data_IF_997615725951
#
_entry.id   IF_997615725951
#
_cell.length_a   1.000
_cell.length_b   1.000
_cell.length_c   1.000
_cell.angle_alpha   90.00
_cell.angle_beta   90.00
_cell.angle_gamma   90.00
#
_symmetry.space_group_name_H-M   'P 1'
#
loop_
_entity.id
_entity.type
_entity.pdbx_description
1 polymer ?
#
# COMPACT_ATOMS: atom_id res chain seq x y z
N UNK A 1 -21.60 -31.81 11.22
CA UNK A 1 -21.87 -31.40 12.54
C UNK A 1 -21.83 -29.56 11.88
N UNK A 2 -23.11 -28.99 12.35
CA UNK A 2 -23.37 -27.65 12.03
C UNK A 2 -22.26 -26.82 13.00
N UNK A 3 -21.86 -25.97 13.21
CA UNK A 3 -20.56 -25.25 14.32
C UNK A 3 -21.85 -23.99 14.39
N UNK A 4 -22.38 -24.08 15.81
CA UNK A 4 -23.32 -23.38 16.50
C UNK A 4 -22.33 -21.81 16.61
N UNK A 5 -23.15 -21.05 15.36
CA UNK A 5 -23.15 -19.52 16.12
C UNK A 5 -23.35 -19.06 17.36
N UNK A 6 -22.54 -17.74 17.65
CA UNK A 6 -22.42 -16.90 18.75
C UNK A 6 -23.95 -16.57 19.22
N UNK A 7 -25.07 -16.57 18.55
CA UNK A 7 -25.78 -16.39 18.88
C UNK A 7 -27.02 -17.18 19.29
N UNK A 8 -26.70 -18.47 19.21
CA UNK A 8 -27.50 -19.86 19.54
C UNK A 8 -26.37 -20.21 20.50
N UNK A 9 -25.30 -19.75 20.64
CA UNK A 9 -24.61 -20.94 22.03
C UNK A 9 -24.79 -19.72 23.14
N UNK A 10 -25.09 -18.38 22.99
CA UNK A 10 -26.44 -17.53 24.03
C UNK A 10 -27.46 -17.88 24.31
N UNK A 11 -27.78 -18.00 23.31
CA UNK A 11 -29.67 -18.90 23.43
C UNK A 11 -29.69 -19.92 24.38
N UNK A 12 -28.50 -20.90 23.91
CA UNK A 12 -28.54 -22.39 24.29
C UNK A 12 -28.22 -21.90 26.03
N UNK A 13 -27.60 -21.25 26.42
CA UNK A 13 -26.98 -20.91 27.86
C UNK A 13 -27.74 -20.23 28.37
N UNK A 14 -28.51 -19.33 27.91
CA UNK A 14 -30.07 -18.31 28.38
C UNK A 14 -30.86 -18.91 28.49
N UNK A 15 -31.10 -20.08 28.16
CA UNK A 15 -32.31 -21.31 27.52
C UNK A 15 -32.38 -21.95 28.70
N UNK A 16 -31.01 -22.51 29.18
CA UNK A 16 -30.47 -23.87 29.90
C UNK A 16 -30.96 -23.09 31.44
N UNK A 17 -30.56 -21.74 31.65
CA UNK A 17 -30.45 -21.00 32.90
C UNK A 17 -31.79 -20.72 33.47
N UNK A 18 -32.25 -20.22 32.71
CA UNK A 18 -34.23 -19.59 33.07
C UNK A 18 -34.81 -21.27 33.28
N UNK A 19 -34.49 -21.99 32.60
CA UNK A 19 -35.09 -23.19 32.49
C UNK A 19 -35.10 -23.87 34.10
N UNK A 20 -34.32 -24.06 34.85
CA UNK A 20 -33.85 -24.18 36.40
C UNK A 20 -34.24 -25.25 36.30
N UNK A 21 -34.09 -26.10 35.33
CA UNK A 21 -33.74 -28.15 34.97
C UNK A 21 -35.13 -28.46 34.70
N UNK A 22 -35.97 -27.69 34.32
CA UNK A 22 -37.67 -28.13 33.84
C UNK A 22 -37.29 -28.93 32.44
N UNK A 23 -36.55 -28.75 31.53
CA UNK A 23 -35.91 -29.56 30.42
C UNK A 23 -34.67 -30.15 30.13
N UNK A 24 -35.26 -31.40 30.06
CA UNK A 24 -33.79 -31.94 29.84
C UNK A 24 -32.49 -31.52 28.45
N UNK A 25 -31.50 -32.26 28.93
CA UNK A 25 -30.58 -31.39 27.99
C UNK A 25 -30.58 -32.06 26.39
N UNK A 26 -31.26 -33.18 26.45
CA UNK A 26 -31.66 -33.41 24.83
C UNK A 26 -32.73 -32.65 24.43
N UNK A 27 -34.07 -32.34 25.10
CA UNK A 27 -35.00 -31.35 24.57
C UNK A 27 -34.05 -30.25 23.55
N UNK A 28 -33.37 -29.60 25.02
CA UNK A 28 -32.32 -28.60 24.67
C UNK A 28 -31.55 -28.56 23.23
N UNK A 29 -31.06 -30.12 22.98
CA UNK A 29 -30.54 -30.08 21.94
C UNK A 29 -31.33 -30.24 20.75
N UNK A 30 -32.33 -30.82 20.85
CA UNK A 30 -33.51 -31.03 19.68
C UNK A 30 -33.54 -29.09 19.32
N UNK A 31 -33.45 -28.71 20.25
CA UNK A 31 -34.32 -26.76 19.37
C UNK A 31 -33.45 -26.07 18.39
N UNK A 32 -32.65 -26.47 19.27
CA UNK A 32 -31.01 -26.20 18.63
C UNK A 32 -30.39 -26.58 17.21
N UNK A 33 -30.78 -28.05 17.20
CA UNK A 33 -30.74 -29.08 15.82
C UNK A 33 -29.11 -30.03 16.43
N UNK A 34 -28.54 -30.30 17.54
CA UNK A 34 -27.44 -30.18 18.09
C UNK A 34 -27.49 -31.36 19.13
N UNK A 35 -25.88 -32.05 18.83
CA UNK A 35 -26.61 -33.17 20.10
C UNK A 35 -26.22 -32.96 21.36
N UNK A 36 -27.00 -33.50 22.56
CA UNK A 36 -26.91 -33.50 23.69
C UNK A 36 -25.27 -33.34 23.95
N UNK A 37 -24.05 -33.97 23.45
CA UNK A 37 -23.30 -33.49 24.58
C UNK A 37 -22.02 -31.86 23.65
N UNK A 38 -23.35 -31.78 22.65
CA UNK A 38 -22.35 -30.34 22.58
C UNK A 38 -23.29 -29.40 23.60
N UNK A 39 -24.53 -29.58 23.87
CA UNK A 39 -25.15 -28.44 24.85
C UNK A 39 -24.62 -29.14 26.87
N UNK A 40 -24.07 -29.80 26.42
CA UNK A 40 -23.03 -30.73 27.83
C UNK A 40 -21.79 -29.93 27.49
N UNK A 41 -21.38 -29.98 26.76
CA UNK A 41 -19.90 -29.51 26.67
C UNK A 41 -19.86 -27.64 27.04
N UNK A 42 -20.97 -27.25 26.26
CA UNK A 42 -21.11 -25.56 26.20
C UNK A 42 -21.33 -24.63 27.86
N UNK A 43 -22.44 -25.73 28.52
CA UNK A 43 -22.92 -25.44 29.77
C UNK A 43 -21.65 -25.66 30.98
N UNK A 44 -20.54 -27.04 30.69
CA UNK A 44 -19.64 -26.89 31.29
C UNK A 44 -18.38 -26.17 31.48
N UNK A 45 -18.46 -25.61 30.12
CA UNK A 45 -17.24 -24.35 30.28
C UNK A 45 -17.44 -23.13 30.23
N UNK A 46 -19.14 -23.12 30.34
CA UNK A 46 -19.82 -22.17 31.30
C UNK A 46 -19.54 -21.66 32.79
N UNK A 47 -19.86 -22.88 33.47
CA UNK A 47 -19.77 -22.90 34.75
C UNK A 47 -18.00 -22.66 35.17
N UNK A 48 -17.19 -23.52 34.29
CA UNK A 48 -15.63 -23.66 34.29
C UNK A 48 -15.10 -22.30 34.13
N UNK A 49 -15.67 -21.13 33.57
CA UNK A 49 -15.14 -19.62 32.80
C UNK A 49 -14.19 -20.32 32.21
N UNK A 50 -14.20 -21.22 30.94
CA UNK A 50 -12.82 -21.27 30.53
C UNK A 50 -12.60 -20.61 29.58
N UNK A 51 -11.47 -19.57 29.16
CA UNK A 51 -10.92 -18.88 28.01
C UNK A 51 -10.32 -20.03 27.12
N UNK A 52 -10.71 -19.89 25.72
CA UNK A 52 -10.16 -20.73 24.77
C UNK A 52 -8.75 -20.30 24.37
N UNK A 53 -7.86 -20.96 25.11
CA UNK A 53 -6.91 -20.08 25.04
C UNK A 53 -6.10 -20.62 23.45
N UNK A 54 -6.27 -21.71 22.85
CA UNK A 54 -6.12 -21.94 21.42
C UNK A 54 -5.10 -20.81 20.53
N UNK A 55 -5.95 -19.40 21.00
CA UNK A 55 -5.22 -18.43 20.05
C UNK A 55 -4.25 -17.90 20.47
N UNK A 56 -3.79 -18.12 21.90
CA UNK A 56 -2.56 -17.41 22.60
C UNK A 56 -1.42 -18.43 22.50
N UNK A 57 -1.42 -19.48 22.00
CA UNK A 57 -0.43 -20.00 21.64
C UNK A 57 0.97 -19.36 20.99
N UNK A 58 2.40 -19.20 21.19
CA UNK A 58 2.95 -18.28 20.50
C UNK A 58 3.83 -19.14 19.91
N UNK A 59 4.11 -18.17 18.63
CA UNK A 59 4.59 -19.10 17.58
C UNK A 59 5.92 -19.12 17.64
N UNK A 60 6.60 -20.38 16.99
CA UNK A 60 7.73 -20.98 16.99
C UNK A 60 8.71 -20.30 16.46
N UNK A 61 8.22 -19.08 15.70
CA UNK A 61 8.82 -17.90 15.16
C UNK A 61 9.68 -17.26 16.25
N UNK A 62 8.37 -16.79 17.46
CA UNK A 62 8.66 -16.05 18.19
C UNK A 62 9.80 -16.01 19.50
N UNK A 63 10.39 -17.22 19.38
CA UNK A 63 11.86 -17.02 20.16
C UNK A 63 12.76 -16.18 19.20
N UNK A 64 12.72 -16.49 18.00
CA UNK A 64 13.73 -15.79 17.09
C UNK A 64 13.69 -14.57 16.75
N UNK A 65 12.59 -13.17 17.40
CA UNK A 65 12.26 -12.28 17.25
C UNK A 65 13.70 -11.14 17.10
N UNK A 66 13.93 -11.40 17.98
CA UNK A 66 15.04 -10.21 17.70
C UNK A 66 15.77 -10.66 16.71
N UNK A 67 15.96 -11.99 16.08
CA UNK A 67 17.21 -11.90 14.73
C UNK A 67 15.95 -11.32 13.95
N UNK A 68 14.91 -11.96 13.89
CA UNK A 68 14.31 -11.24 12.37
C UNK A 68 14.33 -9.42 12.71
N UNK A 69 14.07 -9.40 13.75
CA UNK A 69 14.09 -7.42 13.86
C UNK A 69 15.86 -6.96 13.26
N UNK A 70 17.02 -7.36 13.88
CA UNK A 70 17.65 -7.06 13.36
C UNK A 70 17.64 -7.58 11.80
N UNK A 71 17.33 -8.40 10.86
CA UNK A 71 17.04 -8.69 9.90
C UNK A 71 16.57 -7.82 9.05
N UNK A 72 15.31 -7.56 9.75
CA UNK A 72 14.25 -6.46 8.75
C UNK A 72 14.71 -5.14 8.79
N UNK A 73 15.58 -4.65 9.96
CA UNK A 73 16.53 -3.25 9.94
C UNK A 73 17.20 -2.92 9.13
N UNK A 74 18.40 -4.08 9.05
CA UNK A 74 19.30 -4.34 7.73
C UNK A 74 19.00 -4.18 6.00
N UNK A 75 17.59 -5.05 6.18
CA UNK A 75 17.60 -4.79 4.71
C UNK A 75 16.42 -3.68 4.92
N UNK A 76 16.01 -2.94 5.56
CA UNK A 76 15.18 -1.66 5.40
C UNK A 76 15.47 -1.00 4.38
N UNK A 77 16.73 -0.59 4.46
CA UNK A 77 17.01 0.46 3.18
C UNK A 77 17.84 -0.46 1.70
N UNK A 78 17.14 -1.54 1.45
CA UNK A 78 17.64 -1.91 0.31
C UNK A 78 16.22 -1.46 -0.79
N UNK A 79 16.65 -1.57 -2.32
CA UNK A 79 15.84 -0.68 -3.04
C UNK A 79 15.22 -2.05 -2.98
N UNK A 80 15.01 -3.47 -3.12
CA UNK A 80 14.61 -4.63 -3.44
C UNK A 80 13.72 -5.26 -2.35
N UNK A 81 12.59 -5.53 -2.42
CA UNK A 81 11.83 -5.68 -0.70
C UNK A 81 12.15 -7.39 -0.62
N UNK A 82 12.51 -7.39 0.68
CA UNK A 82 12.68 -8.31 1.41
C UNK A 82 11.81 -9.55 0.92
N UNK A 83 12.83 -10.95 0.85
CA UNK A 83 12.06 -11.99 0.70
C UNK A 83 11.90 -12.58 1.87
N UNK A 84 10.65 -13.10 2.59
CA UNK A 84 10.38 -13.64 3.85
C UNK A 84 10.97 -15.13 3.78
N UNK A 85 11.27 -15.75 2.49
CA UNK A 85 12.12 -16.96 1.76
C UNK A 85 13.63 -16.85 2.72
N UNK A 86 13.93 -16.06 1.77
CA UNK A 86 15.78 -15.45 2.11
C UNK A 86 15.88 -15.69 3.79
N UNK A 87 14.65 -14.78 4.33
CA UNK A 87 14.54 -14.69 6.22
C UNK A 87 14.56 -16.43 6.41
N UNK A 88 13.75 -16.95 6.13
CA UNK A 88 13.53 -18.43 6.68
C UNK A 88 14.65 -19.82 6.53
N UNK A 89 15.22 -19.33 5.18
CA UNK A 89 16.69 -20.20 5.19
C UNK A 89 17.94 -19.54 5.79
N UNK A 90 18.40 -18.35 6.15
CA UNK A 90 19.00 -18.03 7.03
C UNK A 90 18.73 -18.21 8.53
N UNK A 91 17.42 -18.02 8.83
CA UNK A 91 16.75 -18.69 10.22
C UNK A 91 17.56 -20.58 10.84
N UNK A 92 17.50 -21.18 9.29
CA UNK A 92 17.45 -22.47 9.22
C UNK A 92 19.19 -22.72 9.53
N UNK A 93 19.75 -21.99 8.73
CA UNK A 93 21.18 -22.18 8.81
C UNK A 93 22.27 -21.44 9.66
N UNK A 94 21.65 -20.29 10.05
CA UNK A 94 22.63 -19.71 10.95
C UNK A 94 22.03 -19.74 12.43
N UNK A 95 21.18 -20.60 12.31
CA UNK A 95 19.80 -20.06 13.92
C UNK A 95 19.35 -21.51 14.45
N UNK A 96 19.55 -22.35 13.38
CA UNK A 96 19.26 -23.96 12.99
C UNK A 96 17.57 -24.00 13.44
N UNK A 97 16.92 -23.11 12.79
CA UNK A 97 15.27 -23.05 13.06
C UNK A 97 14.51 -24.08 12.55
N UNK A 98 13.61 -24.83 13.69
CA UNK A 98 12.91 -25.85 13.27
C UNK A 98 11.40 -26.60 12.78
N UNK A 99 11.18 -24.73 12.63
CA UNK A 99 9.70 -24.23 12.67
C UNK A 99 9.13 -24.44 11.24
N UNK A 100 8.29 -23.82 10.57
CA UNK A 100 8.08 -24.41 9.24
C UNK A 100 7.87 -22.81 8.74
N UNK A 101 8.30 -22.74 7.13
CA UNK A 101 8.09 -21.30 6.61
C UNK A 101 6.37 -20.22 7.01
N UNK A 102 5.51 -21.00 7.20
CA UNK A 102 4.28 -20.44 7.25
C UNK A 102 4.05 -19.78 8.78
N UNK A 103 4.80 -20.41 9.85
CA UNK A 103 5.18 -20.18 11.30
C UNK A 103 5.92 -18.56 10.96
N UNK A 104 7.10 -18.78 9.75
CA UNK A 104 7.77 -17.54 10.11
C UNK A 104 6.98 -16.32 9.37
N UNK A 105 6.31 -16.87 8.22
CA UNK A 105 5.55 -16.16 7.49
C UNK A 105 4.47 -15.28 8.64
N UNK A 106 3.81 -16.17 9.13
CA UNK A 106 2.51 -15.59 9.74
C UNK A 106 3.29 -14.56 11.24
N UNK A 107 4.74 -14.90 11.45
CA UNK A 107 4.84 -13.91 12.20
C UNK A 107 5.65 -12.43 12.09
N UNK A 108 5.96 -12.33 10.04
CA UNK A 108 6.48 -11.41 9.65
C UNK A 108 5.03 -10.67 9.47
N UNK A 109 4.06 -11.19 8.88
CA UNK A 109 2.96 -10.57 8.73
C UNK A 109 2.26 -10.02 9.96
N UNK A 110 2.35 -10.51 11.31
CA UNK A 110 1.49 -10.07 12.08
C UNK A 110 1.90 -8.78 12.88
N UNK A 111 3.78 -8.91 12.44
CA UNK A 111 4.51 -7.66 13.44
C UNK A 111 5.48 -6.88 12.11
N UNK A 112 5.04 -6.66 11.16
CA UNK A 112 5.99 -5.89 9.75
C UNK A 112 4.42 -6.16 8.86
N UNK A 113 3.59 -5.18 9.11
CA UNK A 113 2.14 -5.48 7.97
C UNK A 113 2.84 -4.42 7.05
N UNK A 114 2.43 -4.61 6.07
CA UNK A 114 2.75 -3.71 4.48
C UNK A 114 2.33 -2.31 4.66
N UNK A 115 2.98 -1.54 4.18
CA UNK A 115 2.62 -0.13 4.62
C UNK A 115 1.15 0.31 3.60
N UNK A 116 0.29 1.01 4.13
CA UNK A 116 -1.10 1.46 3.95
C UNK A 116 -0.94 1.59 2.89
N UNK A 117 -1.51 1.46 1.78
CA UNK A 117 -1.82 1.26 0.46
C UNK A 117 -2.43 2.24 0.57
N UNK A 118 -1.70 3.96 -0.02
CA UNK A 118 -2.08 5.28 -0.12
C UNK A 118 -2.81 4.94 -1.92
N UNK A 119 -4.37 5.49 -1.51
CA UNK A 119 -5.49 5.43 -2.66
C UNK A 119 -4.37 6.14 -3.69
N UNK A 120 -4.12 6.49 -4.35
CA UNK A 120 -3.77 6.62 -6.16
C UNK A 120 -5.19 7.58 -6.45
N UNK A 121 -5.62 8.74 -6.01
CA UNK A 121 -6.68 9.50 -6.32
C UNK A 121 -6.19 10.09 -8.08
N UNK A 122 -6.97 9.88 -9.03
CA UNK A 122 -6.75 9.79 -10.56
C UNK A 122 -7.38 10.93 -9.92
N UNK A 123 -6.72 12.05 -10.70
CA UNK A 123 -6.93 13.67 -10.91
C UNK A 123 -7.41 13.65 -12.67
N UNK A 124 -8.69 14.19 -12.97
CA UNK A 124 -9.02 14.20 -14.10
C UNK A 124 -9.12 15.29 -14.65
N UNK A 125 -8.28 16.28 -15.27
CA UNK A 125 -8.75 17.75 -15.51
C UNK A 125 -9.03 18.25 -16.73
N UNK A 126 -9.59 18.91 -17.32
CA UNK A 126 -9.95 19.30 -18.38
C UNK A 126 -8.93 19.58 -19.38
N UNK A 127 -9.08 19.40 -20.88
CA UNK A 127 -8.23 19.63 -21.83
C UNK A 127 -7.29 21.28 -21.57
N UNK A 128 -6.16 21.06 -22.04
CA UNK A 128 -5.55 22.70 -21.71
C UNK A 128 -5.00 22.83 -20.40
N UNK A 129 -6.13 22.12 -19.07
CA UNK A 129 -6.17 22.82 -18.05
C UNK A 129 -4.38 22.95 -17.53
N UNK A 130 -3.47 21.49 -17.42
CA UNK A 130 -2.43 21.79 -16.95
C UNK A 130 -1.81 20.74 -17.98
N UNK A 131 -0.57 20.28 -17.61
CA UNK A 131 0.57 19.83 -17.98
C UNK A 131 1.82 19.32 -16.62
N UNK A 132 2.31 18.17 -17.06
CA UNK A 132 3.75 17.72 -16.27
C UNK A 132 4.45 17.68 -17.16
N UNK A 133 5.94 17.89 -16.33
CA UNK A 133 6.58 18.40 -16.76
C UNK A 133 8.04 18.03 -15.72
N UNK A 134 8.93 17.26 -16.50
CA UNK A 134 9.77 16.27 -16.02
C UNK A 134 11.65 16.74 -16.79
N UNK A 135 12.14 16.28 -16.21
CA UNK A 135 13.92 15.99 -16.75
C UNK A 135 14.22 14.17 -16.53
N UNK A 136 14.28 13.65 -17.98
CA UNK A 136 15.19 12.40 -17.99
C UNK A 136 16.32 12.97 -18.22
N UNK A 137 17.37 12.37 -17.19
CA UNK A 137 18.77 12.60 -16.92
C UNK A 137 19.50 12.07 -17.82
N UNK A 138 20.96 12.27 -18.17
CA UNK A 138 21.89 11.53 -18.78
C UNK A 138 21.68 10.45 -19.84
N UNK A 139 21.04 10.51 -20.44
CA UNK A 139 20.54 9.72 -21.07
C UNK A 139 21.54 9.10 -22.53
N UNK A 140 22.42 8.05 -22.28
CA UNK A 140 23.51 8.18 -23.80
C UNK A 140 22.90 8.14 -24.48
N UNK A 141 22.98 8.62 -25.96
CA UNK A 141 22.53 8.93 -27.20
C UNK A 141 24.03 9.30 -28.12
N UNK A 142 24.02 8.42 -29.07
CA UNK A 142 24.94 8.10 -29.91
C UNK A 142 24.61 9.45 -31.09
N UNK A 143 25.47 10.02 -31.50
CA UNK A 143 25.28 11.72 -32.06
C UNK A 143 26.74 11.54 -32.74
N UNK A 144 26.64 11.39 -34.10
CA UNK A 144 27.91 11.14 -35.08
C UNK A 144 28.75 10.33 -34.43
N UNK A 145 28.31 8.96 -34.29
CA UNK A 145 29.29 8.11 -33.81
C UNK A 145 29.97 7.61 -32.52
N UNK A 146 29.54 9.55 -32.32
CA UNK A 146 30.06 9.57 -30.69
C UNK A 146 28.77 8.90 -29.32
N UNK A 147 29.42 8.48 -28.29
CA UNK A 147 28.18 8.57 -27.27
C UNK A 147 28.12 9.58 -26.53
N UNK A 148 26.80 10.29 -26.72
CA UNK A 148 26.99 11.54 -25.73
C UNK A 148 26.15 11.24 -25.34
N UNK A 149 26.13 12.03 -23.61
CA UNK A 149 25.09 12.19 -22.57
C UNK A 149 24.07 13.65 -22.37
N UNK A 150 22.56 13.18 -23.23
CA UNK A 150 21.97 14.20 -22.79
C UNK A 150 20.92 14.20 -22.49
N UNK A 151 20.12 15.42 -22.34
CA UNK A 151 19.04 15.24 -21.14
C UNK A 151 17.64 15.36 -21.73
N UNK A 152 16.67 14.85 -21.79
CA UNK A 152 15.13 14.95 -21.88
C UNK A 152 14.62 15.52 -21.63
N UNK A 153 13.90 16.93 -21.48
CA UNK A 153 12.86 17.41 -21.23
C UNK A 153 11.22 16.60 -21.88
N UNK A 154 10.64 16.81 -21.24
CA UNK A 154 9.57 15.74 -20.91
C UNK A 154 8.22 16.73 -20.53
N UNK A 155 7.29 17.07 -21.59
CA UNK A 155 6.24 17.51 -20.92
C UNK A 155 4.87 16.82 -21.54
N UNK A 156 4.14 16.50 -20.48
CA UNK A 156 2.97 15.50 -20.71
C UNK A 156 1.36 16.25 -20.46
N UNK A 157 0.86 16.50 -21.28
CA UNK A 157 -0.51 17.19 -20.59
C UNK A 157 -1.66 16.10 -19.97
N UNK A 158 -2.05 17.04 -19.14
CA UNK A 158 -3.15 16.14 -17.83
C UNK A 158 -4.09 15.37 -18.29
N UNK A 159 -4.91 15.97 -19.74
CA UNK A 159 -5.93 15.48 -20.01
C UNK A 159 -5.55 14.29 -21.13
N UNK A 160 -4.96 14.79 -22.70
CA UNK A 160 -5.02 13.66 -23.26
C UNK A 160 -3.91 13.14 -23.49
N UNK A 161 -3.06 13.26 -22.44
CA UNK A 161 -1.58 12.05 -22.58
C UNK A 161 -0.70 12.19 -23.91
N UNK A 162 -1.11 13.87 -24.42
CA UNK A 162 -0.16 14.18 -25.40
C UNK A 162 1.45 14.69 -24.80
N UNK A 163 2.28 13.80 -25.25
CA UNK A 163 3.79 14.09 -24.94
C UNK A 163 5.22 14.95 -25.88
N UNK A 164 5.12 15.74 -25.12
CA UNK A 164 6.53 16.40 -25.81
C UNK A 164 7.61 16.26 -25.78
N UNK A 165 8.63 15.73 -26.49
CA UNK A 165 10.14 14.89 -26.03
C UNK A 165 11.14 16.17 -26.81
N UNK A 166 12.13 16.83 -25.63
CA UNK A 166 13.07 18.15 -26.35
C UNK A 166 14.43 17.70 -25.61
N UNK A 167 15.23 17.26 -26.90
CA UNK A 167 16.84 17.18 -26.24
C UNK A 167 17.41 18.65 -25.74
N UNK A 168 18.14 18.44 -24.75
CA UNK A 168 18.95 19.63 -24.86
C UNK A 168 20.34 19.26 -23.71
N UNK A 169 21.82 20.12 -24.20
CA UNK A 169 22.79 19.44 -23.21
C UNK A 169 23.01 20.15 -21.81
N UNK A 170 22.51 20.68 -21.46
CA UNK A 170 21.78 21.43 -20.64
C UNK A 170 20.75 21.46 -19.49
N UNK A 171 20.58 22.14 -18.47
CA UNK A 171 19.57 22.01 -17.36
C UNK A 171 19.53 23.09 -16.60
N UNK A 172 20.18 24.35 -17.18
CA UNK A 172 20.08 25.71 -16.40
C UNK A 172 18.76 26.68 -17.14
N UNK A 173 18.42 27.53 -16.51
CA UNK A 173 16.97 28.17 -17.02
C UNK A 173 16.42 28.48 -18.20
N UNK A 174 18.02 29.40 -18.83
CA UNK A 174 17.81 29.29 -20.40
C UNK A 174 17.54 28.22 -21.15
N UNK A 175 18.19 26.90 -21.06
CA UNK A 175 17.24 25.99 -21.40
C UNK A 175 16.39 25.35 -21.20
N UNK A 176 15.88 25.48 -19.29
CA UNK A 176 14.60 25.56 -19.27
C UNK A 176 13.08 26.16 -20.52
N UNK A 177 13.65 27.18 -20.57
CA UNK A 177 12.54 28.16 -20.87
C UNK A 177 12.57 27.54 -22.59
N UNK A 178 13.91 27.23 -22.72
CA UNK A 178 13.79 27.22 -24.51
C UNK A 178 13.11 25.67 -24.98
N UNK A 179 13.22 24.87 -23.65
CA UNK A 179 12.48 23.38 -23.78
C UNK A 179 10.90 23.93 -23.94
N UNK A 180 10.58 24.89 -23.28
CA UNK A 180 9.11 25.03 -22.78
C UNK A 180 8.74 25.43 -24.33
N UNK A 181 9.06 26.72 -24.69
CA UNK A 181 8.83 27.45 -26.37
C UNK A 181 9.10 25.99 -27.06
N UNK A 182 9.67 25.39 -27.49
CA UNK A 182 9.74 23.99 -28.04
C UNK A 182 8.59 23.00 -27.75
N UNK A 183 7.81 23.13 -26.89
CA UNK A 183 7.24 21.87 -26.29
C UNK A 183 5.91 22.40 -26.50
N UNK A 184 5.61 23.57 -26.55
CA UNK A 184 4.77 24.29 -26.81
C UNK A 184 3.83 24.30 -27.97
N UNK A 185 5.14 24.63 -29.00
CA UNK A 185 4.89 24.83 -30.33
C UNK A 185 4.76 23.03 -30.91
N UNK A 186 5.53 22.22 -30.36
CA UNK A 186 5.27 20.63 -31.27
C UNK A 186 3.58 20.48 -30.75
N UNK A 187 3.13 20.55 -29.71
CA UNK A 187 2.21 20.67 -28.81
C UNK A 187 0.71 21.30 -29.50
N UNK A 188 0.96 22.49 -29.83
CA UNK A 188 -0.05 23.45 -30.86
C UNK A 188 -1.22 24.15 -29.48
N UNK A 189 -0.04 24.57 -28.15
CA UNK A 189 -1.23 25.42 -27.62
C UNK A 189 -0.19 25.17 -25.79
N UNK A 190 -0.60 26.12 -25.46
CA UNK A 190 0.05 26.38 -24.05
C UNK A 190 -0.59 25.84 -23.05
N UNK A 191 -0.24 24.98 -21.96
CA UNK A 191 -1.43 24.41 -20.88
C UNK A 191 -1.61 25.76 -19.75
N UNK A 192 -2.43 25.74 -19.19
CA UNK A 192 -2.90 27.00 -18.27
C UNK A 192 -2.16 26.76 -16.76
N UNK A 193 -1.53 25.43 -16.70
CA UNK A 193 -0.87 25.21 -15.17
C UNK A 193 0.67 24.45 -15.77
N UNK A 194 1.31 24.87 -15.66
CA UNK A 194 2.34 23.51 -15.44
C UNK A 194 3.02 22.94 -14.73
N UNK A 195 3.30 22.01 -14.18
CA UNK A 195 3.88 20.88 -12.98
C UNK A 195 5.21 20.66 -13.11
N UNK A 196 5.91 21.04 -12.65
CA UNK A 196 7.63 20.45 -12.36
C UNK A 196 7.41 19.34 -11.70
N UNK A 197 7.72 18.26 -11.89
CA UNK A 197 8.07 17.00 -10.58
C UNK A 197 9.64 17.46 -10.24
N UNK A 198 9.83 18.02 -9.02
CA UNK A 198 11.10 18.57 -8.31
C UNK A 198 12.25 18.60 -8.74
N UNK A 199 11.84 19.33 -9.78
CA UNK A 199 13.08 19.99 -10.59
C UNK A 199 13.70 20.77 -9.67
N UNK A 200 15.05 20.54 -9.36
CA UNK A 200 15.86 21.81 -8.44
C UNK A 200 15.51 23.26 -8.75
N UNK A 201 15.85 22.78 -10.24
CA UNK A 201 15.25 24.22 -11.29
C UNK A 201 14.13 25.40 -11.09
N UNK A 202 13.22 24.61 -10.73
CA UNK A 202 12.25 25.14 -10.44
C UNK A 202 11.75 25.51 -8.37
N UNK A 203 12.43 24.90 -8.03
CA UNK A 203 11.94 25.13 -6.32
C UNK A 203 12.99 25.93 -5.59
N UNK A 204 12.58 26.92 -5.17
CA UNK A 204 13.30 27.47 -4.39
C UNK A 204 13.82 27.26 -2.54
N UNK A 205 11.96 26.47 -2.70
CA UNK A 205 11.85 26.30 -1.30
C UNK A 205 11.41 24.68 -1.29
N UNK A 206 11.68 23.27 -1.08
CA UNK A 206 11.09 22.67 -1.25
C UNK A 206 10.01 22.50 0.26
N UNK A 207 8.73 22.02 -0.51
CA UNK A 207 7.41 21.72 0.46
C UNK A 207 7.75 20.51 0.67
N UNK A 208 8.01 19.90 1.91
CA UNK A 208 7.64 18.70 2.39
C UNK A 208 6.13 18.01 2.14
N UNK A 209 6.00 17.28 2.69
CA UNK A 209 4.81 15.85 2.69
C UNK A 209 3.40 17.07 3.43
N UNK A 210 3.97 18.09 3.20
CA UNK A 210 2.78 18.95 3.89
C UNK A 210 2.19 19.98 2.08
N UNK A 211 2.33 19.55 1.23
CA UNK A 211 1.90 20.45 -0.15
C UNK A 211 0.67 21.28 0.11
N UNK A 212 0.24 21.75 0.35
CA UNK A 212 -0.96 22.60 0.55
C UNK A 212 -1.32 22.02 -0.89
N UNK A 213 -2.54 20.91 -1.63
CA UNK A 213 -3.04 20.90 -2.70
C UNK A 213 -3.63 21.91 -2.90
N UNK A 214 -3.24 22.65 -4.35
CA UNK A 214 -3.56 23.49 -4.63
C UNK A 214 -5.28 23.31 -4.86
N UNK A 215 -6.12 23.60 -3.98
CA UNK A 215 -7.28 22.34 -3.95
C UNK A 215 -8.75 23.23 -5.17
N UNK A 216 -8.00 24.14 -6.21
CA UNK A 216 -9.14 24.90 -7.31
C UNK A 216 -8.18 25.11 -8.20
N UNK A 217 -7.83 23.95 -8.86
CA UNK A 217 -7.51 24.27 -10.35
C UNK A 217 -8.05 24.44 -11.45
N UNK A 218 -9.28 23.92 -11.22
CA UNK A 218 -10.90 23.99 -11.44
C UNK A 218 -10.98 25.66 -11.64
N UNK A 219 -10.93 26.54 -10.94
CA UNK A 219 -11.36 27.80 -11.11
C UNK A 219 -10.53 28.53 -11.52
N UNK A 220 -8.76 28.30 -12.57
CA UNK A 220 -8.18 28.69 -13.49
C UNK A 220 -8.00 28.41 -14.52
N UNK A 221 -9.07 26.90 -14.75
CA UNK A 221 -9.26 26.85 -16.01
C UNK A 221 -10.76 27.01 -16.14
N UNK A 222 -11.48 28.26 -15.97
CA UNK A 222 -12.59 28.98 -16.03
C UNK A 222 -12.77 30.01 -16.88
N UNK A 223 -11.39 30.04 -17.34
CA UNK A 223 -10.77 31.37 -18.79
C UNK A 223 -10.99 30.47 -20.50
N UNK A 224 -11.12 31.60 -20.79
CA UNK A 224 -11.30 31.50 -22.53
C UNK A 224 -10.41 30.80 -22.66
N UNK A 225 -10.27 29.67 -23.86
CA UNK A 225 -9.04 28.97 -24.16
C UNK A 225 -8.83 30.11 -25.25
N UNK A 226 -7.55 30.41 -25.57
CA UNK A 226 -6.86 31.84 -26.05
C UNK A 226 -5.98 30.75 -27.17
N UNK A 227 -7.50 30.78 -28.55
CA UNK A 227 -5.93 29.73 -29.88
C UNK A 227 -5.50 30.68 -29.87
N UNK A 228 -3.93 30.53 -30.29
CA UNK A 228 -3.08 31.22 -30.96
C UNK A 228 -3.60 31.16 -32.69
#
# INVERSE_FOLDING_TARGET
>A
MSRLSKEEIMGLKALAQRNKGKMSNCEIARLFEVTEGTVRYHLKREKQKTVDKRKDKPMKASPFSHIIDKWMENNKKNIRPLSVRELYEYLIEEYGYKGSYKSVLRYVRKHYPPPPIRPRRRVELPAGCSAQVDWVENVPIVINGKLKKLNAFVMTLSYSRGTACIWSEKKDELSWIHCHNLAFKFLGGIPAVIRPDNVKTAVIKGQGPKGTSLKDLSKLCQGPWIPY
#
